data_IF_140879797930
#
_entry.id   IF_140879797930
#
_cell.length_a   1.000
_cell.length_b   1.000
_cell.length_c   1.000
_cell.angle_alpha   90.00
_cell.angle_beta   90.00
_cell.angle_gamma   90.00
#
_symmetry.space_group_name_H-M   'P 1'
#
loop_
_entity.id
_entity.type
_entity.pdbx_description
1 polymer ?
#
# COMPACT_ATOMS: atom_id res chain seq x y z
N UNK A 1 -17.50 17.77 18.42
CA UNK A 1 -17.36 17.33 17.24
C UNK A 1 -17.80 15.71 17.45
N UNK A 2 -18.44 15.15 16.22
CA UNK A 2 -19.41 14.13 15.81
C UNK A 2 -18.89 13.31 15.36
N UNK A 3 -17.77 13.72 14.16
CA UNK A 3 -17.36 12.51 13.23
C UNK A 3 -15.70 13.36 12.76
N UNK A 4 -15.06 12.15 12.66
CA UNK A 4 -13.41 12.75 12.20
C UNK A 4 -13.46 11.61 11.21
N UNK A 5 -13.18 12.49 9.93
CA UNK A 5 -12.66 11.52 8.36
C UNK A 5 -11.63 12.11 8.54
N UNK A 6 -10.22 10.89 8.37
CA UNK A 6 -8.86 11.14 8.33
C UNK A 6 -8.44 10.21 7.15
N UNK A 7 -6.99 10.72 6.77
CA UNK A 7 -6.43 10.47 5.32
C UNK A 7 -4.99 10.72 5.69
N UNK A 8 -4.54 10.74 6.95
CA UNK A 8 -2.86 11.09 7.10
C UNK A 8 -2.28 10.07 7.49
N UNK A 9 -2.48 8.64 7.32
CA UNK A 9 -1.93 7.59 7.48
C UNK A 9 -1.73 7.17 8.88
N UNK A 10 -1.14 6.01 9.12
CA UNK A 10 -1.40 5.01 10.30
C UNK A 10 -0.31 5.74 11.42
N UNK A 11 0.79 6.49 11.54
CA UNK A 11 1.14 7.02 12.55
C UNK A 11 0.00 7.96 13.44
N UNK A 12 -0.43 9.00 12.20
CA UNK A 12 -2.01 9.66 12.91
C UNK A 12 -2.61 8.80 13.93
N UNK A 13 -2.91 8.06 12.74
CA UNK A 13 -3.97 7.37 13.74
C UNK A 13 -3.59 6.48 15.00
N UNK A 14 -1.93 6.26 15.44
CA UNK A 14 -1.62 5.54 15.92
C UNK A 14 -1.77 6.34 17.28
N UNK A 15 -1.48 7.81 16.88
CA UNK A 15 -1.24 8.77 17.84
C UNK A 15 -2.70 9.37 18.32
N UNK A 16 -3.01 9.56 17.45
CA UNK A 16 -3.86 10.83 17.93
C UNK A 16 -5.34 9.77 18.55
N UNK A 17 -5.80 8.69 17.51
CA UNK A 17 -7.01 7.53 18.24
C UNK A 17 -7.43 7.51 19.48
N UNK A 18 -5.83 6.71 20.03
CA UNK A 18 -6.35 6.55 21.29
C UNK A 18 -6.74 7.80 22.31
N UNK A 19 -5.63 8.99 22.05
CA UNK A 19 -5.55 10.08 23.13
C UNK A 19 -7.04 10.65 22.73
N UNK A 20 -8.01 10.57 21.56
CA UNK A 20 -9.15 11.04 21.61
C UNK A 20 -10.43 9.90 22.54
N UNK A 21 -9.70 8.76 22.23
CA UNK A 21 -10.94 7.49 23.61
C UNK A 21 -10.57 7.72 24.74
N UNK A 22 -9.29 8.10 24.89
CA UNK A 22 -8.80 8.44 26.61
C UNK A 22 -9.38 9.43 27.56
N UNK A 23 -9.59 10.52 26.10
CA UNK A 23 -10.57 11.64 26.80
C UNK A 23 -12.25 11.90 26.58
N UNK A 24 -12.33 10.53 26.46
CA UNK A 24 -14.19 10.22 26.39
C UNK A 24 -14.90 10.89 25.01
N UNK A 25 -14.35 10.80 24.08
CA UNK A 25 -14.43 11.36 22.56
C UNK A 25 -14.73 10.27 22.31
N UNK A 26 -16.42 10.26 22.14
CA UNK A 26 -17.29 9.10 20.91
C UNK A 26 -17.95 9.43 20.11
N UNK A 27 -17.23 9.84 18.90
CA UNK A 27 -17.79 10.27 17.71
C UNK A 27 -17.80 9.45 16.67
N UNK A 28 -17.98 9.54 15.51
CA UNK A 28 -17.38 8.33 14.67
C UNK A 28 -15.70 8.56 13.83
N UNK A 29 -15.22 7.71 13.55
CA UNK A 29 -13.94 7.21 13.62
C UNK A 29 -14.04 6.67 12.07
N UNK A 30 -13.72 7.75 10.73
CA UNK A 30 -13.50 6.97 9.48
C UNK A 30 -12.32 7.50 9.42
N UNK A 31 -11.22 6.41 8.87
CA UNK A 31 -10.50 6.35 8.53
C UNK A 31 -9.39 5.59 6.81
N UNK A 32 -9.09 5.95 6.41
CA UNK A 32 -8.13 5.46 5.31
C UNK A 32 -7.22 4.75 5.29
N UNK A 33 -6.36 4.92 6.80
CA UNK A 33 -5.19 3.60 7.38
C UNK A 33 -5.98 2.54 7.83
N UNK A 34 -5.06 1.73 8.01
CA UNK A 34 -5.10 -0.02 8.05
C UNK A 34 -4.53 0.12 9.66
N UNK A 35 -4.29 0.96 10.43
CA UNK A 35 -4.45 0.61 12.11
C UNK A 35 -5.33 -0.08 12.64
N UNK A 36 -6.63 0.48 12.03
CA UNK A 36 -7.84 -0.54 13.05
C UNK A 36 -8.39 -1.40 12.32
N UNK A 37 -7.82 -1.92 11.35
CA UNK A 37 -8.77 -2.68 9.84
C UNK A 37 -8.89 -4.03 10.91
N UNK A 38 -8.07 -4.26 11.65
CA UNK A 38 -8.08 -5.58 12.73
C UNK A 38 -8.57 -5.50 14.50
N UNK A 39 -9.35 -4.37 14.39
CA UNK A 39 -9.96 -4.20 15.90
C UNK A 39 -10.95 -4.78 15.86
N UNK A 40 -11.60 -5.53 16.75
CA UNK A 40 -12.77 -6.06 16.90
C UNK A 40 -13.74 -5.05 16.61
N UNK A 41 -13.57 -4.08 17.48
CA UNK A 41 -14.64 -2.35 17.85
C UNK A 41 -14.63 -1.82 16.16
N UNK A 42 -13.95 -2.00 15.07
CA UNK A 42 -13.98 -1.83 13.92
C UNK A 42 -14.75 -2.40 12.52
N UNK A 43 -15.04 -1.94 11.56
CA UNK A 43 -15.75 -2.46 10.35
C UNK A 43 -14.93 -1.60 9.24
N UNK A 44 -14.16 -3.01 8.79
CA UNK A 44 -13.92 -2.67 7.10
C UNK A 44 -15.11 -2.16 6.25
N UNK A 45 -15.12 -0.93 5.79
CA UNK A 45 -16.29 -0.46 4.34
C UNK A 45 -16.13 -0.31 3.09
N UNK A 46 -16.61 -1.55 2.62
CA UNK A 46 -16.70 -1.18 0.81
C UNK A 46 -18.05 -0.84 0.74
N UNK A 47 -18.85 -0.07 0.34
CA UNK A 47 -20.32 -0.06 -0.22
C UNK A 47 -20.05 0.27 -1.50
N UNK A 48 -20.86 -0.61 -2.30
CA UNK A 48 -22.05 -1.14 -2.01
C UNK A 48 -22.07 -2.47 -1.72
N UNK A 49 -20.58 -3.34 -1.58
CA UNK A 49 -20.23 -4.73 -1.37
C UNK A 49 -20.95 -5.42 -0.44
N UNK A 50 -20.58 -4.62 1.08
CA UNK A 50 -20.75 -4.89 2.33
C UNK A 50 -21.86 -3.71 3.36
N UNK A 51 -22.94 -3.49 2.24
CA UNK A 51 -23.47 -2.20 2.74
C UNK A 51 -24.43 -2.42 3.97
N UNK A 52 -24.79 -4.10 4.54
CA UNK A 52 -25.31 -4.44 5.33
C UNK A 52 -24.62 -4.73 6.49
N UNK A 53 -23.26 -4.91 6.36
CA UNK A 53 -22.73 -4.85 7.59
C UNK A 53 -22.56 -3.45 8.30
N UNK A 54 -21.87 -2.37 7.17
CA UNK A 54 -22.23 -1.24 7.50
C UNK A 54 -23.22 -0.68 8.67
N UNK A 55 -24.55 -0.90 7.92
CA UNK A 55 -26.06 -0.61 8.27
C UNK A 55 -25.70 -1.13 9.61
N UNK A 56 -25.51 -2.37 9.90
CA UNK A 56 -25.96 -3.26 11.01
C UNK A 56 -24.65 -2.80 12.05
N UNK A 57 -23.81 -2.25 11.76
CA UNK A 57 -22.86 -1.32 12.85
C UNK A 57 -23.54 -0.29 13.17
N UNK A 58 -24.05 0.24 12.35
CA UNK A 58 -24.65 1.44 12.89
C UNK A 58 -25.80 1.58 14.01
N UNK A 59 -26.22 0.44 13.82
CA UNK A 59 -27.71 -0.04 14.81
C UNK A 59 -27.21 -0.22 15.80
N UNK A 60 -25.83 -1.23 15.61
CA UNK A 60 -25.12 -1.55 16.82
C UNK A 60 -24.24 -0.37 17.28
N UNK A 61 -24.23 0.68 17.22
CA UNK A 61 -23.58 1.94 17.38
C UNK A 61 -22.26 1.74 17.65
N UNK A 62 -21.41 0.87 16.22
CA UNK A 62 -20.02 0.57 16.39
C UNK A 62 -19.90 2.38 15.70
N UNK A 63 -18.47 2.48 16.05
CA UNK A 63 -17.73 3.98 15.50
C UNK A 63 -16.67 4.51 14.95
N UNK A 64 -16.13 3.12 14.79
CA UNK A 64 -14.94 2.79 13.85
C UNK A 64 -15.13 2.57 13.10
N UNK A 65 -15.19 2.77 11.47
CA UNK A 65 -15.24 2.63 10.25
C UNK A 65 -13.86 2.98 9.12
N UNK A 66 -13.68 2.21 8.78
CA UNK A 66 -12.08 1.98 8.10
C UNK A 66 -12.13 1.47 6.85
N UNK A 67 -11.38 2.09 5.92
CA UNK A 67 -11.32 1.68 4.24
C UNK A 67 -10.32 0.22 4.18
N UNK A 68 -11.27 0.12 3.36
CA UNK A 68 -10.12 -1.23 2.90
C UNK A 68 -8.89 -1.47 2.12
N UNK A 69 -8.16 -2.25 2.20
CA UNK A 69 -7.20 -2.39 1.34
C UNK A 69 -7.02 -1.93 0.11
N UNK A 70 -6.66 -0.72 -0.86
CA UNK A 70 -7.06 -0.21 -2.38
C UNK A 70 -7.02 -1.68 -3.11
N UNK A 71 -5.82 -2.40 -3.06
CA UNK A 71 -6.11 -3.47 -3.82
C UNK A 71 -7.40 -4.29 -4.07
N UNK A 72 -7.45 -4.90 -2.83
CA UNK A 72 -8.58 -5.93 -2.43
C UNK A 72 -9.83 -5.26 -2.68
N UNK A 73 -9.81 -4.05 -2.16
CA UNK A 73 -11.59 -3.29 -2.24
C UNK A 73 -11.34 -3.46 -3.68
N UNK A 74 -10.76 -3.26 -4.69
CA UNK A 74 -10.93 -2.74 -6.42
C UNK A 74 -11.65 -4.47 -6.96
N UNK A 75 -10.50 -4.98 -6.30
CA UNK A 75 -11.05 -6.72 -6.59
C UNK A 75 -12.44 -7.03 -6.03
N UNK A 76 -12.70 -6.66 -5.04
CA UNK A 76 -13.86 -7.25 -4.33
C UNK A 76 -15.16 -6.32 -5.05
N UNK A 77 -14.85 -5.03 -5.63
CA UNK A 77 -15.52 -4.44 -6.20
C UNK A 77 -16.30 -4.75 -7.79
N UNK A 78 -15.34 -5.41 -7.91
CA UNK A 78 -15.56 -6.20 -9.20
C UNK A 78 -15.91 -7.28 -9.53
N UNK A 79 -15.82 -8.27 -8.03
CA UNK A 79 -16.07 -9.55 -7.38
C UNK A 79 -17.49 -9.54 -6.70
N UNK A 80 -18.10 -8.55 -6.33
CA UNK A 80 -18.94 -8.28 -5.21
C UNK A 80 -20.67 -8.65 -5.66
N UNK A 81 -20.92 -8.87 -6.67
CA UNK A 81 -21.48 -9.58 -7.42
C UNK A 81 -21.64 -11.17 -7.66
N UNK A 82 -20.56 -11.79 -7.61
CA UNK A 82 -20.26 -13.62 -7.81
C UNK A 82 -20.28 -14.18 -6.23
N UNK A 83 -19.60 -12.95 -5.46
CA UNK A 83 -19.27 -13.58 -3.94
C UNK A 83 -21.19 -13.28 -3.75
N UNK A 84 -21.61 -12.55 -3.81
CA UNK A 84 -23.28 -12.50 -2.88
C UNK A 84 -23.79 -13.63 -3.71
N UNK A 85 -23.74 -14.23 -4.54
CA UNK A 85 -24.71 -15.30 -5.83
C UNK A 85 -23.70 -16.33 -5.20
N UNK A 86 -23.32 -16.89 -3.93
CA UNK A 86 -22.22 -17.96 -3.97
C UNK A 86 -21.42 -18.53 -5.37
N UNK A 87 -21.46 -18.18 -6.44
CA UNK A 87 -20.83 -17.99 -7.61
C UNK A 87 -19.07 -18.66 -7.55
N UNK A 88 -18.35 -17.92 -6.29
CA UNK A 88 -16.99 -18.39 -6.48
C UNK A 88 -16.18 -19.07 -5.02
N UNK A 89 -15.94 -20.41 -5.38
CA UNK A 89 -15.63 -21.26 -4.53
C UNK A 89 -14.33 -21.15 -3.69
N UNK A 90 -13.38 -20.62 -4.58
CA UNK A 90 -12.24 -19.98 -4.70
C UNK A 90 -11.44 -19.10 -5.13
N UNK A 91 -10.73 -18.33 -4.71
CA UNK A 91 -10.06 -17.15 -5.34
C UNK A 91 -8.52 -17.32 -5.14
N UNK A 92 -7.81 -17.12 -6.60
CA UNK A 92 -5.77 -16.60 -6.04
C UNK A 92 -5.84 -15.19 -6.89
N UNK A 93 -5.30 -14.67 -6.69
CA UNK A 93 -4.95 -13.06 -7.05
C UNK A 93 -3.20 -13.25 -6.88
N UNK A 94 -2.96 -12.20 -7.92
CA UNK A 94 -1.66 -11.95 -7.81
C UNK A 94 -1.75 -10.53 -8.36
N UNK A 95 -1.02 -9.62 -7.49
CA UNK A 95 -1.35 -8.18 -7.75
C UNK A 95 0.33 -7.64 -7.93
N UNK A 96 0.68 -6.56 -9.00
CA UNK A 96 1.50 -5.64 -8.73
C UNK A 96 1.66 -4.49 -8.03
N UNK A 97 1.87 -4.18 -7.20
CA UNK A 97 1.49 -2.85 -5.92
C UNK A 97 2.43 -1.96 -6.92
N UNK A 98 1.66 -0.66 -6.75
CA UNK A 98 2.62 0.40 -7.34
C UNK A 98 3.50 1.26 -6.05
N UNK A 99 4.69 1.32 -5.68
CA UNK A 99 5.07 2.63 -4.67
C UNK A 99 4.39 3.41 -4.10
N UNK A 100 3.05 4.26 -4.81
CA UNK A 100 2.86 5.05 -4.45
C UNK A 100 1.37 4.76 -2.94
N UNK A 101 1.70 3.72 -3.12
CA UNK A 101 1.00 2.59 -2.33
C UNK A 101 1.78 3.22 -0.49
N UNK A 102 2.84 2.65 -0.47
CA UNK A 102 3.68 3.13 0.42
C UNK A 102 4.38 4.42 0.72
N UNK A 103 3.69 5.33 0.04
CA UNK A 103 3.97 7.00 0.48
C UNK A 103 5.12 7.57 -0.43
N UNK A 104 4.85 8.88 -0.60
CA UNK A 104 5.42 9.87 -0.72
C UNK A 104 7.18 9.68 -1.23
N UNK A 105 7.58 9.05 -0.08
CA UNK A 105 9.08 8.75 0.31
C UNK A 105 9.13 7.90 -0.49
N UNK A 106 8.33 6.69 -0.85
CA UNK A 106 9.07 5.49 -1.39
C UNK A 106 8.81 5.77 -2.86
N UNK A 107 7.93 7.03 -3.75
CA UNK A 107 7.91 7.22 -4.78
C UNK A 107 9.05 8.38 -5.06
N UNK A 108 9.32 9.21 -3.95
CA UNK A 108 10.68 10.31 -4.56
C UNK A 108 11.97 9.02 -4.54
N UNK A 109 12.35 8.17 -3.82
CA UNK A 109 13.25 7.15 -3.68
C UNK A 109 13.16 6.45 -5.45
N UNK A 110 12.17 5.80 -5.53
CA UNK A 110 11.65 5.37 -6.89
C UNK A 110 11.81 6.13 -8.24
N UNK A 111 12.11 7.43 -8.23
CA UNK A 111 12.39 8.34 -9.42
C UNK A 111 13.82 8.47 -8.96
N UNK A 112 14.28 8.68 -7.86
CA UNK A 112 15.95 8.93 -7.76
C UNK A 112 16.71 7.77 -8.36
N UNK A 113 16.05 6.66 -7.97
CA UNK A 113 16.52 5.15 -8.54
C UNK A 113 16.98 5.42 -9.98
N UNK A 114 15.89 5.86 -10.34
CA UNK A 114 15.93 5.75 -12.07
C UNK A 114 16.44 6.92 -12.78
N UNK A 115 16.57 7.87 -12.00
CA UNK A 115 17.70 9.24 -12.48
C UNK A 115 19.11 8.67 -12.30
N UNK A 116 19.53 8.19 -10.93
CA UNK A 116 20.62 7.43 -10.96
C UNK A 116 21.29 6.26 -11.95
N UNK A 117 20.37 5.28 -12.26
CA UNK A 117 20.23 4.20 -13.51
C UNK A 117 20.42 5.21 -15.09
N UNK A 118 19.82 5.95 -15.14
CA UNK A 118 19.97 6.82 -16.30
C UNK A 118 21.29 8.06 -16.39
N UNK A 119 21.80 8.22 -15.50
CA UNK A 119 22.75 8.98 -14.94
C UNK A 119 24.51 8.37 -15.54
N UNK A 120 24.29 6.87 -15.08
CA UNK A 120 25.22 6.11 -15.57
C UNK A 120 25.82 5.73 -16.37
N UNK A 121 24.32 5.86 -17.18
CA UNK A 121 24.66 5.68 -18.79
C UNK A 121 24.40 6.61 -20.02
N UNK A 122 24.56 7.62 -18.90
CA UNK A 122 23.85 9.05 -20.22
C UNK A 122 24.88 8.96 -21.73
N UNK A 123 25.81 8.94 -21.35
CA UNK A 123 27.31 9.05 -22.29
C UNK A 123 27.27 8.65 -23.31
N UNK A 124 27.22 6.93 -23.02
CA UNK A 124 27.13 5.88 -23.37
C UNK A 124 25.41 5.74 -24.26
N UNK A 125 24.68 6.06 -23.72
CA UNK A 125 23.15 6.26 -24.59
C UNK A 125 23.04 7.96 -25.64
N UNK A 126 24.28 8.59 -25.63
CA UNK A 126 24.41 9.52 -26.36
C UNK A 126 25.31 9.37 -27.33
N UNK A 127 26.15 7.90 -27.39
CA UNK A 127 26.81 7.32 -29.07
C UNK A 127 26.28 6.08 -29.45
N UNK A 128 25.82 6.96 -30.58
CA UNK A 128 25.30 5.58 -31.60
C UNK A 128 26.26 4.51 -31.47
N UNK A 129 27.66 4.89 -31.46
CA UNK A 129 28.39 3.42 -31.55
C UNK A 129 28.81 2.78 -30.08
N UNK A 130 27.75 2.92 -29.31
CA UNK A 130 28.11 2.10 -27.98
C UNK A 130 27.43 0.92 -27.70
N UNK A 131 28.44 0.14 -27.53
CA UNK A 131 27.46 -1.09 -27.30
C UNK A 131 26.53 -1.16 -26.54
N UNK A 132 25.49 -1.80 -26.67
CA UNK A 132 24.32 -2.27 -25.78
C UNK A 132 24.52 -3.31 -24.42
N UNK A 133 25.72 -4.15 -25.02
CA UNK A 133 25.70 -5.08 -23.78
C UNK A 133 26.71 -4.42 -22.94
N UNK A 134 27.18 -2.97 -23.37
CA UNK A 134 27.91 -2.33 -22.32
C UNK A 134 27.11 -1.54 -21.14
N UNK A 135 26.22 -0.80 -22.11
CA UNK A 135 24.90 0.08 -21.35
C UNK A 135 24.53 -0.98 -20.10
N UNK A 136 24.16 -2.29 -20.73
CA UNK A 136 23.63 -3.45 -19.37
C UNK A 136 24.00 -3.42 -18.77
N UNK A 137 25.67 -4.02 -19.08
CA UNK A 137 26.41 -4.43 -17.86
C UNK A 137 26.65 -2.68 -16.40
N UNK A 138 26.71 -1.67 -17.46
CA UNK A 138 26.85 -0.43 -16.66
C UNK A 138 25.46 -0.39 -15.50
N UNK A 139 24.35 -0.49 -16.31
CA UNK A 139 23.08 -0.63 -15.81
C UNK A 139 23.35 -1.51 -14.56
N UNK A 140 23.69 -2.56 -14.42
CA UNK A 140 23.34 -3.90 -13.29
C UNK A 140 24.43 -3.32 -12.25
N UNK A 141 25.34 -2.77 -12.26
CA UNK A 141 26.46 -2.34 -11.50
C UNK A 141 26.12 -1.34 -10.98
N UNK A 142 25.41 -0.37 -11.20
CA UNK A 142 25.02 0.99 -10.44
C UNK A 142 23.91 -0.25 -9.81
N UNK A 143 22.93 -0.40 -10.65
CA UNK A 143 21.86 -1.62 -9.22
C UNK A 143 22.25 -1.97 -8.10
N UNK A 144 23.87 -2.35 -8.17
CA UNK A 144 24.01 -3.77 -7.18
C UNK A 144 25.01 -2.15 -6.48
N UNK A 145 25.03 -1.39 -6.50
CA UNK A 145 26.49 -0.33 -5.62
C UNK A 145 25.80 0.68 -4.46
N UNK A 146 26.64 1.24 -4.07
CA UNK A 146 25.91 1.90 -3.12
C UNK A 146 25.45 3.21 -3.66
N UNK A 147 25.73 3.56 -4.77
CA UNK A 147 24.94 4.73 -5.37
C UNK A 147 23.43 4.98 -5.48
N UNK A 148 23.17 3.39 -5.50
CA UNK A 148 21.76 3.45 -5.70
C UNK A 148 21.11 3.83 -4.02
N UNK A 149 20.27 4.93 -4.13
CA UNK A 149 19.18 4.89 -2.58
C UNK A 149 18.11 4.04 -2.28
N UNK A 150 18.39 3.52 -1.37
CA UNK A 150 17.40 2.36 -1.38
C UNK A 150 16.83 1.93 0.25
N UNK A 151 16.66 3.41 1.09
CA UNK A 151 16.44 3.69 2.43
C UNK A 151 14.65 2.98 2.43
N UNK A 152 14.54 3.33 1.37
CA UNK A 152 12.95 2.94 1.49
C UNK A 152 12.20 1.72 1.24
N UNK A 153 12.86 1.02 0.52
CA UNK A 153 12.67 -0.36 -0.40
C UNK A 153 13.83 -1.46 0.39
N UNK A 154 13.88 -1.57 1.83
CA UNK A 154 14.28 -2.51 2.54
C UNK A 154 15.69 -2.86 2.16
N UNK A 155 16.62 -1.68 1.63
CA UNK A 155 17.94 -2.37 1.21
C UNK A 155 17.99 -2.21 -0.32
N UNK A 156 16.90 -2.75 -0.99
CA UNK A 156 17.00 -3.18 -2.74
C UNK A 156 16.37 -2.49 -3.93
N UNK A 157 16.99 -1.62 -5.03
CA UNK A 157 16.15 -1.48 -5.69
C UNK A 157 14.95 -1.46 -6.62
N UNK A 158 13.91 -0.75 -6.29
CA UNK A 158 12.61 -1.22 -7.33
C UNK A 158 13.10 -0.92 -8.55
N UNK A 159 13.13 0.48 -9.51
CA UNK A 159 13.35 0.91 -10.20
C UNK A 159 14.05 -0.46 -11.41
N UNK A 160 13.77 -0.96 -12.37
CA UNK A 160 14.01 -1.33 -13.42
C UNK A 160 13.75 -3.22 -13.01
N UNK A 161 13.15 -3.29 -11.66
CA UNK A 161 13.12 -4.75 -10.96
C UNK A 161 11.91 -4.60 -10.36
N UNK A 162 10.98 -5.50 -9.65
CA UNK A 162 10.19 -5.60 -9.11
C UNK A 162 10.41 -6.24 -7.09
N UNK A 163 10.08 -6.01 -6.05
CA UNK A 163 10.18 -6.88 -4.83
C UNK A 163 9.30 -7.83 -4.69
N UNK A 164 9.57 -8.78 -4.36
CA UNK A 164 8.52 -10.22 -3.97
C UNK A 164 8.44 -10.19 -2.64
N UNK A 165 7.95 -9.03 -1.79
CA UNK A 165 7.97 -8.72 -0.59
C UNK A 165 6.94 -7.03 -0.84
N UNK A 166 6.49 -7.33 0.17
CA UNK A 166 5.19 -5.88 1.06
C UNK A 166 4.36 -6.51 2.36
N UNK A 167 5.04 -4.74 2.32
CA UNK A 167 4.70 -4.62 4.06
C UNK A 167 5.61 -5.21 4.98
N UNK A 168 4.38 -5.58 6.25
CA UNK A 168 5.15 -6.67 7.43
C UNK A 168 5.20 -8.17 6.95
N UNK A 169 6.44 -8.78 7.60
CA UNK A 169 5.69 -10.10 7.46
C UNK A 169 4.70 -10.46 8.65
N UNK A 170 4.33 -11.91 8.42
CA UNK A 170 3.36 -12.32 9.58
C UNK A 170 3.99 -13.60 9.08
N UNK A 171 3.52 -14.69 10.22
CA UNK A 171 4.21 -15.77 10.37
C UNK A 171 4.24 -16.78 9.44
N UNK A 172 4.54 -17.91 9.08
CA UNK A 172 4.93 -18.92 8.09
C UNK A 172 4.80 -18.27 6.98
N UNK A 173 6.12 -16.64 6.90
CA UNK A 173 7.00 -16.33 5.74
C UNK A 173 5.57 -15.80 4.78
N UNK A 174 4.79 -15.44 5.58
CA UNK A 174 3.74 -14.44 4.41
C UNK A 174 4.25 -12.82 5.13
N UNK A 175 3.43 -12.48 3.95
CA UNK A 175 3.63 -10.75 4.04
C UNK A 175 1.67 -10.00 3.80
N UNK A 176 1.79 -8.54 3.80
CA UNK A 176 0.87 -8.20 4.11
C UNK A 176 0.16 -8.17 2.76
#
# INVERSE_FOLDING_TARGET
MDVIITCQGGDYTNEVFPQLRAAGWNGYWIDAASSLRMKDDAIIILDPVNKNVIQDGLAKGVKNYIGGNCTVSLMLMGLGGLFQNDMIEWATSMTYQAASGAGAQNMRELIAQMGTIHASVADLLADPASAILDIDRKVAETMRSSAMPVQNFRGVPLAGSLIPWIDVPYEHGQSK
#
